data_IF_331203806306
#
_entry.id   IF_331203806306
#
_cell.length_a   1.000
_cell.length_b   1.000
_cell.length_c   1.000
_cell.angle_alpha   90.00
_cell.angle_beta   90.00
_cell.angle_gamma   90.00
#
_symmetry.space_group_name_H-M   'P 1'
#
loop_
_entity.id
_entity.type
_entity.pdbx_description
1 polymer ?
#
# COMPACT_ATOMS: atom_id res chain seq x y z
N UNK A 1 -23.30 -29.34 19.86
CA UNK A 1 -22.53 -29.41 18.68
C UNK A 1 -21.32 -29.74 18.61
N UNK A 2 -20.92 -31.05 18.59
CA UNK A 2 -19.10 -31.42 18.90
C UNK A 2 -18.62 -30.73 17.99
N UNK A 3 -17.63 -29.68 17.37
CA UNK A 3 -16.55 -29.22 16.75
C UNK A 3 -15.83 -30.61 16.35
N UNK A 4 -15.45 -30.62 15.18
CA UNK A 4 -14.71 -31.92 14.70
C UNK A 4 -13.35 -30.70 14.04
N UNK A 5 -12.73 -30.83 15.33
CA UNK A 5 -11.45 -30.90 15.16
C UNK A 5 -10.56 -31.30 14.04
N UNK A 6 -9.58 -30.97 13.07
CA UNK A 6 -8.37 -31.74 12.45
C UNK A 6 -7.89 -32.29 13.63
N UNK A 7 -7.40 -33.57 13.24
CA UNK A 7 -5.99 -33.76 13.73
C UNK A 7 -4.81 -33.03 13.85
N UNK A 8 -4.48 -32.53 13.04
CA UNK A 8 -3.42 -31.49 13.61
C UNK A 8 -3.85 -30.25 13.99
N UNK A 9 -5.07 -29.89 13.90
CA UNK A 9 -5.45 -28.58 15.44
C UNK A 9 -5.87 -29.72 16.73
N UNK A 10 -6.32 -30.67 16.50
CA UNK A 10 -6.18 -31.27 18.01
C UNK A 10 -4.71 -31.33 18.74
N UNK A 11 -3.92 -32.11 18.01
CA UNK A 11 -2.55 -31.82 18.63
C UNK A 11 -1.89 -30.50 18.81
N UNK A 12 -2.14 -29.44 18.13
CA UNK A 12 -1.47 -28.28 18.21
C UNK A 12 -2.13 -27.38 19.87
N UNK A 13 -3.76 -27.86 19.84
CA UNK A 13 -4.36 -27.69 21.05
C UNK A 13 -3.75 -28.64 22.29
N UNK A 14 -3.68 -29.33 21.97
CA UNK A 14 -2.95 -30.20 22.81
C UNK A 14 -1.53 -30.36 23.61
N UNK A 15 -1.21 -29.56 22.81
CA UNK A 15 0.69 -28.87 23.13
C UNK A 15 0.11 -27.47 23.36
N UNK A 16 -0.65 -26.92 23.40
CA UNK A 16 -0.65 -25.61 23.95
C UNK A 16 -1.78 -25.85 25.32
N UNK A 17 -2.46 -26.95 25.81
CA UNK A 17 -2.69 -27.25 27.08
C UNK A 17 -1.75 -27.59 28.12
N UNK A 18 -1.01 -28.32 27.51
CA UNK A 18 0.32 -28.80 28.06
C UNK A 18 1.78 -27.84 28.54
N UNK A 19 1.55 -26.99 27.18
CA UNK A 19 2.59 -25.63 28.10
C UNK A 19 1.83 -24.79 28.95
N UNK A 20 0.70 -24.79 28.63
CA UNK A 20 0.10 -23.86 29.95
C UNK A 20 -0.45 -24.85 31.33
N UNK A 21 -0.37 -25.74 31.48
CA UNK A 21 -0.12 -26.33 32.65
C UNK A 21 1.04 -26.39 33.06
N UNK A 22 2.46 -26.62 32.78
CA UNK A 22 3.54 -26.61 33.05
C UNK A 22 3.62 -25.11 33.29
N UNK A 23 3.21 -23.83 32.64
CA UNK A 23 3.98 -22.70 33.30
C UNK A 23 3.57 -22.53 34.04
N UNK A 24 2.06 -22.75 34.68
CA UNK A 24 1.48 -22.20 36.11
C UNK A 24 1.70 -23.36 36.85
N UNK A 25 2.23 -24.36 36.87
CA UNK A 25 2.61 -25.14 38.27
C UNK A 25 1.82 -26.63 38.29
N UNK A 26 0.78 -26.50 37.28
CA UNK A 26 -0.01 -27.58 37.43
C UNK A 26 0.17 -28.86 37.41
N UNK A 27 1.77 -29.43 38.12
CA UNK A 27 2.27 -30.50 37.97
C UNK A 27 1.47 -32.05 38.31
N UNK A 28 0.90 -32.62 38.56
CA UNK A 28 -0.19 -33.20 38.75
C UNK A 28 -1.09 -33.47 37.09
N UNK A 29 -2.24 -32.71 37.12
CA UNK A 29 -2.38 -32.13 35.80
C UNK A 29 -1.97 -32.09 34.69
N UNK A 30 -0.39 -31.89 34.37
CA UNK A 30 0.11 -31.89 33.35
C UNK A 30 1.05 -33.31 33.52
N UNK A 31 1.26 -33.93 34.05
CA UNK A 31 1.71 -35.48 34.03
C UNK A 31 0.39 -36.63 33.16
N UNK A 32 -0.51 -36.24 33.94
CA UNK A 32 -1.92 -37.06 33.64
C UNK A 32 -2.37 -36.94 32.47
N UNK A 33 -2.51 -34.73 31.89
CA UNK A 33 -2.71 -35.00 30.09
C UNK A 33 -1.91 -35.54 29.35
N UNK A 34 -0.56 -35.24 29.97
CA UNK A 34 0.37 -36.01 28.70
C UNK A 34 0.60 -37.70 28.59
N UNK A 35 0.50 -38.51 29.92
CA UNK A 35 -0.19 -40.08 29.40
C UNK A 35 -1.62 -40.33 28.76
N UNK A 36 -2.57 -39.40 28.94
CA UNK A 36 -3.62 -39.45 27.95
C UNK A 36 -3.14 -39.29 26.44
N UNK A 37 -2.67 -38.06 26.37
CA UNK A 37 -2.61 -37.17 24.89
C UNK A 37 -1.28 -38.22 23.89
N UNK A 38 -0.09 -38.75 25.20
CA UNK A 38 0.50 -39.36 24.26
C UNK A 38 1.93 -38.35 23.51
N UNK A 39 1.81 -36.83 24.11
CA UNK A 39 2.82 -36.18 23.82
C UNK A 39 4.19 -36.76 24.26
N UNK A 40 5.23 -36.61 23.90
CA UNK A 40 6.75 -36.91 23.76
C UNK A 40 7.49 -35.75 24.23
N UNK A 41 8.70 -36.25 24.57
CA UNK A 41 9.50 -34.81 25.49
C UNK A 41 9.73 -34.15 24.17
N UNK A 42 10.18 -34.19 23.11
CA UNK A 42 11.27 -33.43 22.75
C UNK A 42 10.64 -32.01 21.80
N UNK A 43 9.35 -31.82 21.99
CA UNK A 43 8.77 -30.92 20.93
C UNK A 43 8.55 -29.62 21.90
N UNK A 44 8.85 -29.60 22.80
CA UNK A 44 8.39 -28.24 24.11
C UNK A 44 8.64 -27.25 23.46
N UNK A 45 9.96 -26.52 22.27
CA UNK A 45 10.73 -25.69 22.15
C UNK A 45 9.86 -24.43 21.28
N UNK A 46 8.42 -24.63 20.78
CA UNK A 46 8.29 -23.73 19.63
C UNK A 46 6.78 -23.27 20.27
N UNK A 47 5.98 -23.38 21.55
CA UNK A 47 4.93 -22.84 21.73
C UNK A 47 4.68 -22.19 22.97
N UNK A 48 5.42 -21.36 23.47
CA UNK A 48 5.46 -20.81 25.02
C UNK A 48 3.91 -19.98 24.98
N UNK A 49 3.21 -19.73 25.88
CA UNK A 49 2.29 -19.01 25.82
C UNK A 49 0.69 -18.95 24.77
N UNK A 50 1.09 -19.78 23.53
CA UNK A 50 0.31 -19.85 23.07
C UNK A 50 -1.36 -20.43 23.17
N UNK A 51 -1.81 -20.97 24.34
CA UNK A 51 -3.05 -20.90 24.68
C UNK A 51 -3.52 -19.41 24.78
N UNK A 52 -2.96 -18.71 25.99
CA UNK A 52 -3.13 -17.25 26.04
C UNK A 52 -3.07 -16.29 24.89
N UNK A 53 -1.86 -16.60 24.06
CA UNK A 53 -1.94 -15.85 22.74
C UNK A 53 -3.57 -16.05 21.88
N UNK A 54 -3.90 -16.85 21.70
CA UNK A 54 -5.15 -17.26 21.40
C UNK A 54 -6.47 -16.99 22.31
N UNK A 55 -6.54 -16.71 23.45
CA UNK A 55 -7.39 -16.27 24.12
C UNK A 55 -7.26 -15.20 24.20
N UNK A 56 -6.33 -14.43 24.30
CA UNK A 56 -6.43 -12.80 24.30
C UNK A 56 -7.18 -12.95 23.16
N UNK A 57 -6.59 -13.21 21.16
CA UNK A 57 -7.52 -13.21 20.46
C UNK A 57 -8.90 -12.85 20.58
N UNK A 58 -9.35 -13.95 21.12
CA UNK A 58 -10.63 -14.47 21.14
C UNK A 58 -11.29 -13.59 22.08
N UNK A 59 -10.95 -12.86 22.93
CA UNK A 59 -11.47 -11.73 23.69
C UNK A 59 -11.38 -10.67 22.85
N UNK A 60 -10.63 -10.53 22.41
CA UNK A 60 -10.39 -9.28 21.22
C UNK A 60 -11.40 -9.07 20.40
N UNK A 61 -11.59 -10.35 19.57
CA UNK A 61 -12.60 -10.41 18.43
C UNK A 61 -13.94 -10.32 18.86
N UNK A 62 -14.07 -11.02 20.02
CA UNK A 62 -15.72 -11.04 20.59
C UNK A 62 -16.11 -9.56 21.51
N UNK A 63 -14.96 -8.71 21.83
CA UNK A 63 -15.53 -7.43 22.21
C UNK A 63 -15.56 -6.99 20.52
N UNK A 64 -14.86 -7.27 19.45
CA UNK A 64 -14.86 -6.55 18.13
C UNK A 64 -16.33 -6.92 17.68
N UNK A 65 -16.98 -7.98 17.88
CA UNK A 65 -18.32 -8.32 17.28
C UNK A 65 -19.17 -7.35 18.46
N UNK A 66 -18.87 -7.65 19.51
CA UNK A 66 -19.75 -6.99 20.50
C UNK A 66 -20.04 -4.82 19.83
N UNK A 67 -19.01 -4.04 19.62
CA UNK A 67 -18.63 -3.14 19.37
C UNK A 67 -19.24 -2.90 17.48
N UNK A 68 -19.09 -3.90 16.87
CA UNK A 68 -19.61 -3.47 15.43
C UNK A 68 -21.15 -3.68 15.44
N UNK A 69 -21.94 -5.14 16.40
CA UNK A 69 -23.04 -5.18 16.63
C UNK A 69 -24.09 -4.13 17.33
N UNK A 70 -23.16 -2.87 18.19
CA UNK A 70 -23.88 -1.70 18.67
C UNK A 70 -23.82 -1.01 17.42
N UNK A 71 -22.71 -0.76 16.53
CA UNK A 71 -22.58 0.00 15.84
C UNK A 71 -24.25 -0.08 14.63
N UNK A 72 -24.22 -1.67 14.66
CA UNK A 72 -25.15 -1.79 13.67
C UNK A 72 -26.30 -1.55 14.36
N UNK A 73 -26.98 -1.93 15.87
CA UNK A 73 -27.98 -1.19 15.85
C UNK A 73 -27.80 0.02 16.17
N UNK A 74 -26.73 0.81 16.08
CA UNK A 74 -27.09 2.43 16.22
C UNK A 74 -27.27 2.74 14.83
N UNK A 75 -26.46 2.54 14.11
CA UNK A 75 -26.83 2.65 12.46
C UNK A 75 -28.50 2.41 11.97
N UNK A 76 -28.95 0.52 12.71
CA UNK A 76 -30.17 0.58 12.45
C UNK A 76 -31.54 1.84 13.01
N UNK A 77 -30.90 2.01 14.46
CA UNK A 77 -32.19 3.44 15.15
C UNK A 77 -31.60 4.71 14.17
N UNK A 78 -30.80 5.30 13.95
CA UNK A 78 -30.54 6.48 13.27
C UNK A 78 -31.63 6.31 11.51
N UNK A 79 -31.51 5.02 11.26
CA UNK A 79 -32.07 4.05 9.83
C UNK A 79 -33.59 5.06 10.42
N UNK A 80 -33.99 3.98 11.14
CA UNK A 80 -35.72 3.96 11.56
C UNK A 80 -36.45 5.46 12.21
N UNK A 81 -35.49 6.46 12.94
CA UNK A 81 -35.57 8.08 13.50
C UNK A 81 -35.33 9.11 12.55
N UNK A 82 -35.23 8.76 11.07
CA UNK A 82 -35.05 9.45 10.27
C UNK A 82 -34.69 10.67 10.79
N UNK A 83 -33.21 10.36 11.12
CA UNK A 83 -31.95 11.22 11.30
C UNK A 83 -31.91 12.56 10.43
N UNK A 84 -32.01 14.03 10.51
CA UNK A 84 -31.34 14.79 9.64
C UNK A 84 -30.15 14.41 8.58
N UNK A 85 -30.43 14.47 7.51
CA UNK A 85 -29.64 13.30 6.63
C UNK A 85 -28.06 14.26 6.47
N UNK A 86 -27.75 13.22 7.38
CA UNK A 86 -26.08 13.26 6.91
C UNK A 86 -25.96 12.39 5.13
N UNK A 87 -25.86 13.95 4.68
CA UNK A 87 -25.96 13.17 3.26
C UNK A 87 -24.91 11.99 2.80
N UNK A 88 -25.35 10.99 2.93
CA UNK A 88 -24.30 9.86 3.18
C UNK A 88 -23.32 9.42 1.43
N UNK A 89 -22.90 10.19 1.84
CA UNK A 89 -21.51 11.09 0.56
C UNK A 89 -21.24 9.67 -0.33
N UNK A 90 -21.49 8.97 -1.68
CA UNK A 90 -21.17 8.15 -1.73
C UNK A 90 -19.17 7.87 -1.76
N UNK A 91 -19.46 6.28 -1.82
CA UNK A 91 -17.73 5.99 -1.48
C UNK A 91 -16.66 6.58 -2.58
N UNK A 92 -17.59 7.64 -3.71
CA UNK A 92 -16.54 8.19 -4.46
C UNK A 92 -16.54 9.79 -4.28
N UNK A 93 -16.58 10.06 -3.29
CA UNK A 93 -16.48 11.22 -2.61
C UNK A 93 -15.35 11.63 -1.52
N UNK A 94 -15.29 10.29 -1.09
CA UNK A 94 -14.44 10.66 0.55
C UNK A 94 -12.74 10.91 0.39
N UNK A 95 -13.13 12.10 0.94
CA UNK A 95 -11.72 12.60 0.77
C UNK A 95 -11.02 12.73 2.47
N UNK A 96 -9.58 12.89 3.09
CA UNK A 96 -9.84 13.26 3.99
C UNK A 96 -9.52 14.29 4.75
N UNK A 97 -10.12 14.43 5.96
CA UNK A 97 -10.54 15.93 6.97
C UNK A 97 -9.62 15.79 8.13
N UNK A 98 -9.12 16.96 8.78
CA UNK A 98 -8.68 17.10 10.09
C UNK A 98 -10.09 17.18 11.30
N UNK A 99 -9.77 16.47 12.59
CA UNK A 99 -8.36 16.00 12.93
C UNK A 99 -8.25 14.76 12.30
N UNK A 100 -6.87 14.28 12.47
CA UNK A 100 -6.42 12.74 12.48
C UNK A 100 -7.34 11.88 13.69
N UNK A 101 -7.84 10.73 12.71
CA UNK A 101 -7.90 9.82 13.81
C UNK A 101 -6.90 9.68 14.87
N UNK A 102 -5.62 9.11 14.23
CA UNK A 102 -5.34 8.79 15.04
C UNK A 102 -3.53 9.40 14.87
N UNK A 103 -2.77 9.41 15.88
CA UNK A 103 -0.66 9.62 15.37
C UNK A 103 -0.70 8.27 16.23
N UNK A 104 0.31 7.38 15.36
CA UNK A 104 0.88 6.12 16.44
C UNK A 104 2.20 6.49 16.12
N UNK A 105 2.86 6.41 17.30
CA UNK A 105 4.42 6.91 17.94
C UNK A 105 5.31 5.80 17.89
N UNK A 106 6.31 5.73 17.36
CA UNK A 106 7.18 3.86 18.15
C UNK A 106 8.13 3.95 16.70
N UNK A 107 8.14 4.33 15.94
CA UNK A 107 9.40 4.32 15.04
C UNK A 107 11.01 5.43 15.87
N UNK A 108 12.03 4.92 15.90
CA UNK A 108 12.92 5.88 16.27
C UNK A 108 13.83 6.80 15.51
N UNK A 109 13.28 6.35 14.29
CA UNK A 109 13.96 6.93 12.99
C UNK A 109 13.19 7.55 12.18
N UNK A 110 13.43 8.15 10.97
CA UNK A 110 12.29 8.73 10.43
C UNK A 110 11.67 7.57 9.29
N UNK A 111 9.73 7.76 9.20
CA UNK A 111 9.22 6.38 8.79
C UNK A 111 9.76 6.83 7.28
N UNK A 112 9.86 5.85 6.50
CA UNK A 112 9.78 5.49 4.70
C UNK A 112 8.81 5.43 3.99
N UNK A 113 8.32 4.65 4.84
CA UNK A 113 7.08 3.28 3.44
C UNK A 113 6.07 3.55 4.99
N UNK A 114 4.45 3.56 4.15
CA UNK A 114 3.53 3.41 4.82
C UNK A 114 2.66 2.41 3.99
N UNK A 115 1.83 1.04 4.30
CA UNK A 115 1.05 0.65 3.08
C UNK A 115 0.11 -0.16 4.15
N UNK A 116 -1.47 -0.42 3.91
CA UNK A 116 -2.44 -0.79 4.26
C UNK A 116 -2.27 -1.97 3.64
N UNK A 117 -3.23 -3.12 4.28
CA UNK A 117 -3.09 -4.60 4.20
C UNK A 117 -4.40 -4.62 3.51
N UNK A 118 -4.02 -5.53 2.62
CA UNK A 118 -5.57 -5.29 1.56
C UNK A 118 -7.04 -6.18 2.13
N UNK A 119 -6.78 -6.53 3.08
CA UNK A 119 -7.86 -7.20 3.91
C UNK A 119 -8.24 -6.90 4.75
N UNK A 120 -6.86 -7.22 5.95
CA UNK A 120 -7.18 -6.74 7.22
C UNK A 120 -7.11 -5.40 7.79
N UNK A 121 -7.67 -4.91 8.72
CA UNK A 121 -7.25 -3.40 9.42
C UNK A 121 -5.91 -3.12 9.84
N UNK A 122 -5.04 -3.75 9.09
CA UNK A 122 -3.90 -3.31 9.84
C UNK A 122 -2.93 -2.50 8.78
N UNK A 123 -2.25 -1.72 9.01
CA UNK A 123 -1.28 -0.83 8.42
C UNK A 123 0.26 -1.63 8.44
N UNK A 124 1.62 -1.65 7.67
CA UNK A 124 2.66 -1.59 8.11
C UNK A 124 3.02 -0.66 7.41
N UNK A 125 4.26 -0.22 8.50
CA UNK A 125 5.50 0.60 8.36
C UNK A 125 6.71 0.35 8.54
N UNK A 126 7.50 1.16 7.19
CA UNK A 126 8.78 0.84 7.39
C UNK A 126 9.81 2.50 7.61
N UNK A 127 11.26 2.07 8.32
CA UNK A 127 11.81 3.48 8.80
C UNK A 127 13.46 2.81 8.67
N UNK A 128 13.58 4.21 8.98
CA UNK A 128 15.70 4.05 8.74
C UNK A 128 16.28 3.01 9.88
N UNK A 129 15.22 3.27 11.13
CA UNK A 129 15.44 2.53 12.32
C UNK A 129 15.95 0.83 11.22
N UNK A 130 15.75 0.29 10.88
CA UNK A 130 15.79 -1.20 10.14
C UNK A 130 15.00 -2.12 10.49
N UNK A 131 13.49 -1.41 11.16
CA UNK A 131 12.49 -2.22 11.47
C UNK A 131 11.49 -1.85 10.89
N UNK A 132 10.46 -3.00 10.24
CA UNK A 132 9.21 -3.03 10.26
C UNK A 132 8.20 -2.76 10.89
N UNK A 133 7.13 -1.72 11.05
CA UNK A 133 6.00 -2.13 12.71
C UNK A 133 4.60 -2.23 12.02
N UNK A 134 3.86 -2.92 12.39
CA UNK A 134 2.65 -3.57 11.85
C UNK A 134 1.87 -2.90 13.40
N UNK A 135 0.60 -1.95 13.00
CA UNK A 135 -0.10 -1.48 13.63
C UNK A 135 -1.70 -1.83 13.04
N UNK A 136 -2.84 -1.85 14.12
CA UNK A 136 -4.18 -1.60 13.66
C UNK A 136 -4.73 -0.52 13.60
N UNK A 137 -5.02 -0.02 12.62
CA UNK A 137 -5.44 1.85 11.91
C UNK A 137 -7.11 1.79 12.97
N UNK A 138 -8.05 0.98 12.97
CA UNK A 138 -9.19 1.03 14.20
C UNK A 138 -9.29 1.31 15.03
N UNK A 139 -7.98 0.84 15.98
CA UNK A 139 -7.90 0.96 17.58
C UNK A 139 -6.54 2.07 17.50
N UNK A 140 -5.47 1.78 16.46
CA UNK A 140 -4.68 2.92 16.75
C UNK A 140 -3.27 1.96 17.69
N UNK A 141 -3.19 0.44 18.05
CA UNK A 141 -2.65 -0.09 18.61
C UNK A 141 -1.16 -0.48 17.91
N UNK A 142 -0.17 -0.79 18.67
CA UNK A 142 0.87 -0.89 17.68
C UNK A 142 0.37 -2.73 18.05
N UNK A 143 0.76 -3.20 17.33
CA UNK A 143 0.85 -4.90 17.29
C UNK A 143 2.21 -5.81 17.15
N UNK A 144 3.15 -5.40 16.57
CA UNK A 144 4.40 -5.48 16.51
C UNK A 144 5.46 -5.15 15.85
N UNK A 145 6.78 -5.26 15.83
CA UNK A 145 8.06 -4.99 15.16
C UNK A 145 8.60 -6.28 14.39
N UNK A 146 8.52 -6.41 12.72
CA UNK A 146 9.63 -7.30 11.95
C UNK A 146 11.10 -6.69 12.45
N UNK A 147 11.73 -7.35 12.64
CA UNK A 147 13.16 -7.11 12.93
C UNK A 147 14.18 -8.38 11.75
N UNK A 148 14.92 -7.98 10.91
CA UNK A 148 15.58 -8.92 9.88
C UNK A 148 16.39 -8.13 9.53
N UNK A 149 16.42 -6.49 8.95
CA UNK A 149 17.15 -5.92 8.23
C UNK A 149 18.65 -5.51 8.81
N UNK A 150 19.38 -5.04 8.25
CA UNK A 150 20.21 -4.33 8.86
C UNK A 150 20.53 -3.13 8.74
N UNK A 151 19.85 -2.36 7.60
CA UNK A 151 20.01 -0.89 7.77
C UNK A 151 18.36 -0.42 7.10
N UNK A 152 18.31 0.78 7.04
CA UNK A 152 17.19 1.83 6.71
C UNK A 152 16.02 0.56 5.71
N UNK A 153 15.32 0.32 5.82
CA UNK A 153 14.10 -0.21 5.18
C UNK A 153 13.26 0.66 4.34
N UNK A 154 13.71 0.74 3.01
CA UNK A 154 13.50 1.79 2.19
C UNK A 154 11.27 1.52 1.83
N UNK A 155 10.89 0.81 1.16
CA UNK A 155 9.99 0.10 0.48
C UNK A 155 9.18 -0.71 1.17
N UNK A 156 7.58 -0.72 1.03
CA UNK A 156 7.15 -1.69 1.15
C UNK A 156 6.10 -2.61 0.43
N UNK A 157 5.81 -3.73 -0.04
CA UNK A 157 4.73 -4.29 -0.68
C UNK A 157 3.89 -5.71 -0.01
N UNK A 158 2.33 -5.55 -0.01
CA UNK A 158 1.61 -6.47 0.10
C UNK A 158 1.55 -7.26 -1.15
N UNK A 159 1.32 -8.32 -0.98
CA UNK A 159 0.80 -9.21 -2.50
C UNK A 159 -0.72 -9.25 -2.27
N UNK A 160 -1.34 -9.20 -3.64
CA UNK A 160 -3.14 -9.11 -4.16
C UNK A 160 -3.34 -9.97 -2.95
N UNK A 161 -3.44 -11.15 -2.37
CA UNK A 161 -3.65 -12.09 -1.33
C UNK A 161 -3.77 -11.47 0.04
N UNK A 162 -2.69 -10.86 0.44
CA UNK A 162 -2.37 -10.18 2.04
C UNK A 162 -1.39 -11.43 2.50
N UNK A 163 -1.29 -12.40 2.19
CA UNK A 163 -0.50 -13.36 2.65
C UNK A 163 1.29 -12.74 2.85
N UNK A 164 2.01 -12.40 2.41
CA UNK A 164 3.14 -11.98 1.88
C UNK A 164 3.05 -10.67 1.97
N UNK A 165 4.68 -10.27 2.92
CA UNK A 165 4.66 -8.66 2.51
C UNK A 165 6.45 -8.67 2.30
N UNK A 166 6.39 -8.13 1.36
CA UNK A 166 8.03 -7.85 0.50
C UNK A 166 8.73 -6.54 1.71
N UNK A 167 9.47 -6.27 1.89
CA UNK A 167 10.51 -5.33 1.87
C UNK A 167 12.14 -5.26 1.37
N UNK A 168 12.37 -3.63 1.30
CA UNK A 168 13.48 -3.56 0.41
C UNK A 168 14.40 -2.69 1.59
N UNK A 169 15.17 -2.85 1.41
CA UNK A 169 16.35 -2.25 2.26
C UNK A 169 17.61 -1.75 1.48
N UNK A 170 18.47 -0.40 2.58
CA UNK A 170 19.64 -0.03 1.83
C UNK A 170 20.90 -0.91 2.51
N UNK A 171 20.73 -2.06 3.14
CA UNK A 171 21.08 -3.41 2.95
C UNK A 171 21.68 -4.35 2.03
N UNK A 172 21.33 -4.38 0.77
CA UNK A 172 21.33 -4.39 -0.70
C UNK A 172 20.22 -6.02 -0.25
N UNK A 173 19.24 -6.18 0.27
CA UNK A 173 18.56 -7.05 0.25
C UNK A 173 16.83 -6.60 0.16
N UNK A 174 16.19 -7.83 -0.28
CA UNK A 174 14.74 -7.85 -0.04
C UNK A 174 14.01 -9.11 0.98
N UNK A 175 13.20 -9.06 1.33
CA UNK A 175 12.64 -9.91 2.54
C UNK A 175 11.61 -10.41 2.13
N UNK A 176 10.64 -11.23 1.98
CA UNK A 176 9.24 -11.68 1.77
C UNK A 176 9.58 -12.16 3.37
N UNK A 177 7.80 -11.47 4.01
CA UNK A 177 7.67 -12.63 5.49
C UNK A 177 6.43 -12.82 5.07
N UNK A 178 6.38 -13.83 5.70
CA UNK A 178 4.75 -14.27 6.24
C UNK A 178 3.60 -13.43 6.77
N UNK A 179 2.34 -12.95 6.45
CA UNK A 179 1.86 -12.18 7.49
C UNK A 179 0.36 -13.09 7.72
N UNK A 180 -0.02 -13.77 7.52
CA UNK A 180 -1.07 -14.63 8.31
C UNK A 180 -0.58 -14.85 9.61
N UNK A 181 0.19 -15.73 9.85
CA UNK A 181 0.32 -16.93 11.05
C UNK A 181 1.40 -16.54 12.01
N UNK A 182 2.83 -16.69 11.12
CA UNK A 182 4.28 -16.51 12.15
C UNK A 182 5.07 -14.91 12.11
N UNK A 183 4.65 -14.38 11.23
CA UNK A 183 5.28 -12.87 10.22
C UNK A 183 7.05 -12.96 10.30
N UNK A 184 7.30 -14.57 10.02
CA UNK A 184 8.56 -14.87 9.87
C UNK A 184 8.88 -14.14 8.89
N UNK A 185 10.39 -13.85 8.34
CA UNK A 185 11.46 -13.83 7.50
C UNK A 185 11.22 -15.30 6.80
N UNK A 186 10.13 -15.69 5.78
CA UNK A 186 10.33 -16.94 4.61
C UNK A 186 11.82 -16.89 4.16
N UNK A 187 12.34 -15.37 3.19
CA UNK A 187 13.39 -15.74 2.22
C UNK A 187 13.60 -14.22 2.31
N UNK A 188 15.62 -14.16 1.65
CA UNK A 188 16.00 -12.99 1.73
C UNK A 188 16.36 -13.03 0.20
N UNK A 189 16.28 -12.20 -0.67
CA UNK A 189 16.53 -12.13 -1.84
C UNK A 189 17.61 -10.98 -1.89
N UNK A 190 19.29 -11.90 -2.68
CA UNK A 190 20.36 -11.18 -2.61
C UNK A 190 20.82 -11.21 -4.26
N UNK A 191 21.43 -10.52 -4.78
CA UNK A 191 21.42 -9.60 -6.03
C UNK A 191 21.77 -8.70 -6.77
N UNK A 192 21.39 -7.55 -5.77
CA UNK A 192 21.82 -5.87 -6.29
C UNK A 192 23.11 -5.43 -5.75
N UNK A 193 23.44 -5.16 -6.55
CA UNK A 193 24.73 -4.15 -5.90
C UNK A 193 25.00 -2.84 -5.14
N UNK A 194 23.69 -2.78 -4.63
CA UNK A 194 23.14 -1.36 -4.15
C UNK A 194 22.22 -1.22 -3.60
N UNK A 195 22.29 -0.40 -2.45
CA UNK A 195 20.64 -0.09 -1.87
C UNK A 195 19.68 0.01 -2.68
N UNK A 196 18.54 -0.80 -2.01
CA UNK A 196 17.34 -1.46 -3.30
C UNK A 196 16.12 0.08 -2.19
N UNK A 197 15.62 0.58 -3.68
CA UNK A 197 14.91 1.69 -3.28
C UNK A 197 13.56 1.37 -3.31
N UNK A 198 12.65 0.55 -4.06
CA UNK A 198 11.47 -0.13 -4.09
C UNK A 198 11.01 -1.15 -4.35
N UNK A 199 9.82 -1.59 -3.88
CA UNK A 199 9.34 -2.92 -4.19
C UNK A 199 8.20 -3.20 -5.01
N UNK A 200 7.87 -4.12 -5.43
CA UNK A 200 6.40 -4.57 -6.39
C UNK A 200 6.03 -5.51 -6.73
N UNK A 201 5.05 -6.53 -6.26
CA UNK A 201 4.69 -7.66 -6.27
C UNK A 201 3.76 -7.44 -8.23
N UNK A 202 3.92 -7.89 -8.83
CA UNK A 202 2.58 -8.69 -10.04
C UNK A 202 1.19 -8.98 -9.14
N UNK A 203 0.86 -8.71 -9.95
CA UNK A 203 -0.99 -9.08 -10.27
C UNK A 203 -1.33 -10.36 -8.96
N UNK A 204 -0.48 -11.21 -10.19
CA UNK A 204 -0.54 -12.99 -9.79
C UNK A 204 0.15 -13.50 -8.57
N UNK A 205 0.79 -12.22 -7.71
CA UNK A 205 1.80 -12.52 -6.84
C UNK A 205 2.87 -13.80 -6.82
N UNK A 206 3.20 -14.11 -8.14
CA UNK A 206 4.24 -14.90 -8.54
C UNK A 206 5.67 -14.50 -8.72
N UNK A 207 5.75 -13.19 -8.82
CA UNK A 207 6.87 -12.22 -8.95
C UNK A 207 6.66 -11.01 -8.36
N UNK A 208 7.56 -10.82 -8.15
CA UNK A 208 8.19 -9.37 -7.36
C UNK A 208 9.11 -8.30 -8.25
N UNK A 209 8.60 -6.98 -8.16
CA UNK A 209 10.08 -6.06 -9.35
C UNK A 209 10.38 -5.47 -7.77
N UNK A 210 11.73 -5.50 -8.20
CA UNK A 210 13.04 -4.14 -7.62
C UNK A 210 13.25 -3.26 -7.88
N UNK A 211 13.76 -1.69 -7.45
CA UNK A 211 14.28 -1.12 -8.11
C UNK A 211 15.42 -0.75 -7.26
N UNK A 212 16.73 -0.28 -7.72
CA UNK A 212 17.93 -0.27 -6.77
C UNK A 212 18.78 1.24 -7.09
N UNK A 213 19.51 1.22 -6.32
CA UNK A 213 20.62 2.42 -6.43
C UNK A 213 21.58 2.24 -7.94
N UNK A 214 21.70 0.58 -7.69
CA UNK A 214 22.44 -0.12 -8.76
C UNK A 214 22.13 0.59 -10.51
N UNK A 215 21.15 0.88 -10.53
CA UNK A 215 20.40 1.80 -12.08
C UNK A 215 19.88 0.28 -12.67
N UNK A 216 19.53 -0.67 -11.77
CA UNK A 216 18.69 -1.60 -12.55
C UNK A 216 16.99 -1.78 -12.03
N UNK A 217 16.31 -2.34 -12.33
CA UNK A 217 15.29 -3.30 -11.98
C UNK A 217 15.35 -4.85 -12.09
N UNK A 218 15.18 -5.88 -11.30
CA UNK A 218 15.39 -6.83 -11.24
C UNK A 218 13.60 -7.44 -11.04
N UNK A 219 13.91 -8.24 -11.62
CA UNK A 219 12.26 -9.55 -11.53
C UNK A 219 12.87 -10.31 -11.13
N UNK A 220 11.78 -11.06 -9.59
CA UNK A 220 12.11 -12.39 -8.96
C UNK A 220 11.57 -13.13 -9.02
N UNK A 221 11.48 -14.69 -8.87
CA UNK A 221 10.10 -15.69 -8.44
C UNK A 221 10.30 -15.63 -6.98
N UNK A 222 9.15 -15.29 -6.70
CA UNK A 222 8.74 -15.36 -5.25
C UNK A 222 8.97 -16.94 -4.58
N UNK A 223 8.68 -17.91 -5.07
CA UNK A 223 8.41 -19.53 -4.74
C UNK A 223 9.72 -19.51 -4.68
N UNK A 224 11.05 -19.50 -5.77
CA UNK A 224 12.19 -20.13 -5.66
C UNK A 224 13.13 -19.12 -4.68
N UNK A 225 13.05 -17.70 -4.68
CA UNK A 225 14.06 -15.98 -4.42
C UNK A 225 14.97 -16.03 -5.88
N UNK A 226 15.07 -16.80 -6.92
CA UNK A 226 15.72 -16.63 -7.42
C UNK A 226 15.32 -14.86 -8.66
N UNK A 227 16.52 -14.29 -9.35
CA UNK A 227 16.41 -12.92 -9.82
C UNK A 227 15.90 -14.03 -11.88
N UNK A 228 15.05 -13.73 -11.75
CA UNK A 228 14.72 -14.15 -13.45
C UNK A 228 15.00 -13.49 -14.29
N UNK A 229 15.15 -12.08 -13.77
CA UNK A 229 15.39 -11.12 -15.42
C UNK A 229 15.89 -9.68 -14.30
N UNK A 230 16.61 -9.16 -15.32
CA UNK A 230 17.21 -7.87 -15.03
C UNK A 230 16.56 -6.96 -15.82
N UNK A 231 16.24 -5.74 -15.65
CA UNK A 231 16.30 -4.37 -16.87
C UNK A 231 16.64 -3.35 -16.58
N UNK A 232 17.75 -3.30 -17.62
CA UNK A 232 18.67 -2.09 -18.03
C UNK A 232 18.54 -1.00 -19.06
N UNK A 233 18.25 0.05 -18.49
CA UNK A 233 18.05 1.18 -19.31
C UNK A 233 18.00 2.93 -18.83
N UNK A 234 18.01 3.07 -17.44
CA UNK A 234 18.51 4.18 -16.70
C UNK A 234 19.76 4.37 -16.02
N UNK A 235 20.18 5.54 -16.43
CA UNK A 235 21.78 6.30 -16.00
C UNK A 235 22.19 6.40 -14.94
N UNK A 236 20.80 6.53 -14.17
CA UNK A 236 21.24 7.03 -12.71
C UNK A 236 20.22 6.21 -11.80
N UNK A 237 19.85 6.03 -10.54
CA UNK A 237 19.37 5.84 -9.13
C UNK A 237 17.96 5.31 -9.74
N UNK A 238 17.78 4.34 -9.72
CA UNK A 238 15.92 4.00 -9.91
C UNK A 238 15.34 4.32 -8.81
N UNK A 239 14.05 4.77 -8.41
CA UNK A 239 13.95 5.32 -7.22
C UNK A 239 12.26 4.74 -7.02
N UNK A 240 11.59 4.20 -7.85
CA UNK A 240 10.54 3.03 -7.49
C UNK A 240 10.19 2.77 -8.70
N UNK A 241 9.41 1.87 -8.35
CA UNK A 241 8.94 0.95 -9.38
C UNK A 241 6.89 0.49 -8.95
N UNK A 242 6.50 0.65 -10.37
CA UNK A 242 4.56 0.19 -10.28
C UNK A 242 4.63 -0.88 -11.28
N UNK A 243 3.97 -1.81 -10.91
CA UNK A 243 3.23 -2.45 -12.12
C UNK A 243 1.79 -2.43 -12.28
N UNK A 244 1.79 -2.30 -13.42
CA UNK A 244 0.01 -2.38 -14.04
C UNK A 244 -0.88 -2.76 -13.50
N UNK A 245 -2.03 -2.70 -13.14
CA UNK A 245 -3.24 -4.28 -12.97
C UNK A 245 -2.97 -5.02 -13.48
N UNK A 246 -3.32 -5.22 -14.96
CA UNK A 246 -3.11 -6.40 -15.93
C UNK A 246 -1.63 -7.08 -15.70
N UNK A 247 -0.82 -6.28 -15.32
CA UNK A 247 0.83 -7.12 -14.71
C UNK A 247 1.34 -7.65 -16.08
N UNK A 248 0.99 -7.05 -17.48
CA UNK A 248 2.39 -6.90 -18.48
C UNK A 248 2.77 -5.81 -18.57
N UNK A 249 2.89 -4.35 -18.08
CA UNK A 249 3.49 -3.89 -18.07
C UNK A 249 4.30 -3.42 -16.82
N UNK A 250 5.01 -2.29 -16.66
CA UNK A 250 5.49 -1.52 -15.10
C UNK A 250 6.36 -0.30 -15.85
N UNK A 251 5.78 0.54 -14.75
CA UNK A 251 6.78 1.54 -14.79
C UNK A 251 8.39 1.69 -13.67
N UNK A 252 9.13 2.20 -14.67
CA UNK A 252 10.41 2.84 -13.57
C UNK A 252 10.44 4.58 -13.47
N UNK A 253 10.78 5.12 -12.72
CA UNK A 253 11.17 6.17 -12.21
C UNK A 253 13.02 6.96 -11.77
N UNK A 254 13.71 7.16 -12.00
CA UNK A 254 15.05 7.36 -11.84
C UNK A 254 15.47 9.22 -11.44
N UNK A 255 16.92 9.39 -10.50
CA UNK A 255 17.60 9.90 -10.69
C UNK A 255 18.00 10.84 -12.00
N UNK A 256 17.85 10.06 -13.13
CA UNK A 256 17.95 10.55 -14.33
C UNK A 256 17.06 11.01 -15.13
N UNK A 257 16.01 12.07 -14.74
CA UNK A 257 15.04 12.59 -14.81
C UNK A 257 13.81 11.74 -15.53
N UNK A 258 14.16 10.81 -15.77
CA UNK A 258 13.31 10.02 -16.91
C UNK A 258 12.31 8.95 -16.21
N UNK A 259 11.28 8.38 -16.55
CA UNK A 259 10.40 7.89 -16.61
C UNK A 259 10.64 6.31 -17.66
N UNK A 260 10.74 5.38 -17.23
CA UNK A 260 10.90 4.18 -17.90
C UNK A 260 9.46 3.19 -18.23
N UNK A 261 8.67 2.68 -19.38
CA UNK A 261 7.35 2.06 -19.49
C UNK A 261 7.88 0.49 -19.75
N UNK A 262 7.95 -0.87 -19.47
CA UNK A 262 8.37 -1.71 -19.09
C UNK A 262 7.56 -2.89 -19.73
N UNK A 263 7.77 -3.95 -20.88
CA UNK A 263 7.14 -5.05 -20.72
C UNK A 263 7.75 -5.97 -19.93
N UNK A 264 6.56 -6.66 -19.12
CA UNK A 264 7.15 -7.71 -17.95
C UNK A 264 7.74 -9.16 -18.85
N UNK A 265 7.57 -9.32 -20.27
CA UNK A 265 7.95 -10.18 -20.81
C UNK A 265 8.92 -10.21 -21.33
N UNK A 266 9.71 -8.82 -22.16
CA UNK A 266 10.32 -8.28 -22.88
C UNK A 266 11.39 -7.90 -21.82
N UNK A 267 12.93 -8.10 -22.60
CA UNK A 267 13.54 -6.82 -21.56
C UNK A 267 14.10 -5.30 -21.92
N UNK A 268 13.14 -4.88 -22.91
CA UNK A 268 13.72 -3.57 -23.63
C UNK A 268 12.41 -2.80 -22.76
N UNK A 269 13.09 -1.60 -22.72
CA UNK A 269 12.20 -0.35 -22.45
C UNK A 269 11.39 -0.36 -23.61
N UNK A 270 9.63 0.24 -23.62
CA UNK A 270 9.05 0.31 -24.67
C UNK A 270 9.04 1.82 -25.13
N UNK A 271 9.02 2.68 -23.85
CA UNK A 271 9.22 3.77 -24.08
C UNK A 271 9.83 4.66 -22.44
N UNK A 272 10.18 5.85 -23.14
CA UNK A 272 11.36 6.50 -21.97
C UNK A 272 10.26 8.28 -22.05
N UNK A 273 10.09 8.90 -20.90
CA UNK A 273 9.79 9.96 -20.86
C UNK A 273 10.65 11.14 -20.16
N UNK A 274 10.54 12.14 -20.66
CA UNK A 274 11.63 13.34 -20.76
C UNK A 274 10.92 14.66 -19.65
N UNK A 275 9.67 14.63 -18.97
CA UNK A 275 8.91 15.30 -18.95
C UNK A 275 9.09 16.26 -17.55
N UNK A 276 9.94 15.95 -17.15
CA UNK A 276 10.36 16.78 -15.78
C UNK A 276 11.95 16.92 -15.82
N UNK A 277 12.04 18.44 -15.01
CA UNK A 277 13.00 19.22 -15.06
C UNK A 277 14.50 18.81 -13.75
N UNK A 278 13.91 17.63 -12.87
CA UNK A 278 14.73 16.83 -11.63
C UNK A 278 14.08 15.82 -11.61
N UNK A 279 14.93 15.26 -10.81
CA UNK A 279 14.81 13.51 -10.29
C UNK A 279 13.34 13.28 -9.86
N UNK A 280 12.58 12.10 -10.37
CA UNK A 280 11.54 11.32 -10.54
C UNK A 280 11.41 10.79 -9.55
N UNK A 281 10.47 11.23 -7.56
CA UNK A 281 10.87 10.67 -6.99
C UNK A 281 9.69 9.22 -6.83
N UNK A 282 8.29 9.96 -7.40
CA UNK A 282 7.40 8.82 -7.09
C UNK A 282 6.67 8.65 -8.81
N UNK A 283 6.04 7.40 -8.78
CA UNK A 283 4.90 7.33 -9.69
C UNK A 283 3.96 6.48 -9.50
N UNK A 284 2.69 6.55 -9.88
CA UNK A 284 1.52 5.49 -9.73
C UNK A 284 0.31 5.42 -11.22
N UNK A 285 0.15 4.31 -11.49
CA UNK A 285 -0.87 4.08 -12.41
C UNK A 285 -2.33 4.47 -12.20
N UNK A 286 -2.92 5.17 -12.54
CA UNK A 286 -4.09 5.74 -12.67
C UNK A 286 -5.07 4.44 -12.82
N UNK A 287 -6.37 4.16 -11.68
CA UNK A 287 -7.50 3.23 -12.04
C UNK A 287 -8.05 3.33 -13.24
N UNK A 288 -8.63 2.07 -13.61
CA UNK A 288 -9.52 2.23 -15.06
C UNK A 288 -10.49 2.99 -14.78
N UNK A 289 -11.34 3.22 -13.72
CA UNK A 289 -12.25 4.06 -13.27
C UNK A 289 -11.98 5.99 -13.41
N UNK A 290 -10.81 6.08 -13.46
CA UNK A 290 -9.88 7.61 -13.52
C UNK A 290 -10.33 8.27 -14.99
N UNK A 291 -10.30 6.93 -15.93
CA UNK A 291 -10.26 7.24 -17.16
C UNK A 291 -11.87 8.02 -17.80
N UNK A 292 -13.22 7.38 -16.85
CA UNK A 292 -14.20 8.63 -17.37
C UNK A 292 -13.86 9.76 -16.55
N UNK A 293 -13.57 10.04 -15.77
CA UNK A 293 -13.54 11.35 -14.99
C UNK A 293 -12.53 12.35 -15.89
N UNK A 294 -11.52 11.50 -16.65
CA UNK A 294 -10.87 12.41 -17.68
C UNK A 294 -11.64 12.31 -18.84
N UNK A 295 -12.53 11.74 -19.38
CA UNK A 295 -13.56 11.83 -19.93
C UNK A 295 -14.35 13.22 -20.75
N UNK A 296 -15.46 13.04 -19.04
CA UNK A 296 -16.34 13.70 -18.95
C UNK A 296 -15.72 14.99 -18.56
N UNK A 297 -14.40 15.63 -18.39
CA UNK A 297 -14.05 16.49 -18.31
C UNK A 297 -13.37 17.65 -19.53
N UNK A 298 -13.16 16.44 -20.82
CA UNK A 298 -13.00 16.80 -21.74
C UNK A 298 -14.48 16.96 -22.81
N UNK A 299 -15.65 16.42 -22.49
CA UNK A 299 -16.97 16.95 -22.88
C UNK A 299 -17.10 18.30 -22.10
N UNK A 300 -17.23 18.41 -21.28
CA UNK A 300 -17.58 19.88 -20.21
C UNK A 300 -16.49 20.73 -21.16
N UNK A 301 -15.53 21.21 -21.86
CA UNK A 301 -14.84 21.64 -22.78
C UNK A 301 -15.30 21.79 -24.07
N UNK A 302 -16.04 20.99 -24.81
CA UNK A 302 -16.42 20.67 -25.96
C UNK A 302 -17.76 21.64 -26.03
N UNK A 303 -18.52 21.13 -25.11
CA UNK A 303 -19.89 21.52 -25.19
C UNK A 303 -19.89 22.82 -24.90
N UNK A 304 -19.21 24.04 -24.75
CA UNK A 304 -19.29 25.36 -25.01
C UNK A 304 -19.01 25.69 -26.14
N UNK A 305 -18.53 24.94 -27.66
CA UNK A 305 -18.03 25.14 -28.49
C UNK A 305 -19.04 24.56 -29.65
N UNK A 306 -20.08 23.74 -29.30
CA UNK A 306 -20.83 23.30 -30.13
C UNK A 306 -21.97 22.36 -29.42
N UNK A 307 -23.35 22.86 -29.51
CA UNK A 307 -24.33 21.95 -29.17
C UNK A 307 -24.69 21.18 -30.09
N UNK A 308 -24.84 19.74 -29.78
CA UNK A 308 -25.44 18.63 -30.05
C UNK A 308 -24.46 17.56 -30.22
N UNK A 309 -24.09 16.81 -29.53
CA UNK A 309 -23.84 15.40 -29.24
C UNK A 309 -23.87 14.60 -27.90
N UNK A 310 -25.07 14.16 -27.35
CA UNK A 310 -25.27 13.10 -26.35
C UNK A 310 -25.13 11.69 -27.39
N UNK A 311 -23.58 11.48 -27.54
CA UNK A 311 -23.35 9.31 -27.80
C UNK A 311 -22.18 9.13 -27.18
N UNK A 312 -22.37 7.69 -26.41
CA UNK A 312 -21.56 6.81 -26.46
C UNK A 312 -20.10 7.25 -25.17
N UNK A 313 -20.50 7.44 -24.26
CA UNK A 313 -19.32 7.70 -22.59
C UNK A 313 -18.31 6.40 -22.97
N UNK A 314 -19.14 4.86 -23.04
CA UNK A 314 -18.21 3.53 -22.96
C UNK A 314 -16.98 3.83 -24.45
N UNK A 315 -17.24 4.49 -25.80
CA UNK A 315 -16.22 4.39 -26.50
C UNK A 315 -15.55 5.46 -26.64
N UNK A 316 -15.49 6.04 -25.39
CA UNK A 316 -14.38 7.45 -25.32
C UNK A 316 -13.53 6.22 -24.40
N UNK A 317 -13.73 5.87 -23.11
CA UNK A 317 -12.90 5.55 -22.20
C UNK A 317 -11.82 4.14 -22.79
N UNK A 318 -12.76 3.48 -23.60
CA UNK A 318 -12.07 2.26 -24.67
C UNK A 318 -10.53 2.83 -25.45
N UNK A 319 -10.47 4.11 -26.18
CA UNK A 319 -9.61 4.10 -26.76
C UNK A 319 -8.26 5.54 -25.89
N UNK A 320 -8.72 5.29 -24.77
CA UNK A 320 -7.64 5.98 -23.55
C UNK A 320 -7.14 4.86 -22.85
N UNK A 321 -5.68 4.96 -23.38
CA UNK A 321 -4.43 4.01 -23.06
C UNK A 321 -4.09 3.85 -21.46
N UNK A 322 -3.80 3.03 -20.72
CA UNK A 322 -3.25 3.52 -19.44
C UNK A 322 -2.30 4.74 -19.45
N UNK A 323 -3.07 5.11 -18.29
CA UNK A 323 -2.73 6.46 -17.71
C UNK A 323 -1.40 6.17 -16.62
N UNK A 324 -0.19 6.85 -16.36
CA UNK A 324 0.82 7.08 -15.45
C UNK A 324 0.77 8.42 -15.01
N UNK A 325 0.98 8.45 -14.05
CA UNK A 325 1.23 10.14 -12.86
C UNK A 325 2.35 9.71 -12.16
N UNK A 326 3.56 10.63 -12.32
CA UNK A 326 4.88 11.06 -11.42
C UNK A 326 4.75 12.17 -11.00
N UNK A 327 5.58 12.24 -9.72
CA UNK A 327 5.98 13.49 -8.75
C UNK A 327 7.39 13.49 -8.78
N UNK A 328 7.81 14.38 -8.95
CA UNK A 328 9.36 14.87 -8.55
C UNK A 328 9.88 16.34 -7.97
N UNK A 329 11.21 16.07 -7.81
CA UNK A 329 11.76 17.15 -6.82
C UNK A 329 11.44 18.66 -7.57
N UNK A 330 11.18 18.96 -9.11
CA UNK A 330 10.79 19.80 -9.51
C UNK A 330 9.52 20.71 -9.00
N UNK A 331 9.21 19.83 -7.84
CA UNK A 331 7.51 19.87 -7.21
C UNK A 331 6.22 20.11 -8.18
N UNK A 332 6.66 19.55 -9.05
CA UNK A 332 5.44 19.16 -10.23
C UNK A 332 4.85 17.80 -10.15
N UNK A 333 3.95 17.89 -10.48
CA UNK A 333 2.97 16.32 -10.71
C UNK A 333 2.43 16.34 -12.05
N UNK A 334 3.18 15.73 -12.87
CA UNK A 334 3.07 15.35 -14.04
C UNK A 334 2.10 14.17 -14.73
N UNK A 335 1.18 14.12 -16.24
CA UNK A 335 0.23 12.92 -16.12
C UNK A 335 1.13 12.07 -17.71
N UNK A 336 1.82 11.37 -17.65
CA UNK A 336 2.12 10.31 -18.74
C UNK A 336 1.27 9.81 -19.27
N UNK A 337 0.78 9.82 -20.51
CA UNK A 337 -0.07 9.44 -21.55
C UNK A 337 0.27 8.99 -22.76
N UNK A 338 1.33 8.52 -23.65
CA UNK A 338 1.70 8.53 -25.03
C UNK A 338 1.53 7.16 -25.10
N UNK A 339 1.13 5.99 -24.34
CA UNK A 339 0.89 4.83 -24.37
C UNK A 339 -0.41 4.36 -25.86
N UNK A 340 -0.73 5.70 -26.05
CA UNK A 340 -1.89 5.34 -27.46
C UNK A 340 -1.18 5.96 -28.46
N UNK A 341 -0.47 4.57 -29.71
CA UNK A 341 0.23 5.45 -30.56
C UNK A 341 -0.25 6.12 -31.68
N UNK A 342 -1.36 6.81 -32.14
CA UNK A 342 -1.43 6.90 -33.63
C UNK A 342 -2.80 8.02 -33.78
N UNK A 343 -3.30 8.94 -32.77
CA UNK A 343 -4.33 9.75 -32.65
C UNK A 343 -4.88 10.84 -31.67
N UNK A 344 -3.82 10.87 -30.39
CA UNK A 344 -3.65 11.32 -29.24
C UNK A 344 -2.60 12.69 -29.30
N UNK A 345 -1.81 12.75 -29.84
CA UNK A 345 -0.83 13.87 -29.73
C UNK A 345 -0.87 15.19 -30.09
N UNK A 346 -1.90 15.60 -30.10
CA UNK A 346 -2.73 16.93 -30.62
C UNK A 346 -3.64 17.45 -29.17
N UNK A 347 -4.22 16.08 -28.87
CA UNK A 347 -5.24 16.43 -28.08
C UNK A 347 -4.60 16.36 -26.36
N UNK A 348 -3.83 15.53 -26.18
CA UNK A 348 -3.32 15.38 -24.66
C UNK A 348 -2.06 16.42 -24.55
N UNK A 349 -1.34 16.74 -25.23
CA UNK A 349 -0.32 18.20 -24.96
C UNK A 349 -1.10 19.36 -24.52
N UNK A 350 -2.51 19.00 -24.16
CA UNK A 350 -3.78 19.80 -23.27
C UNK A 350 -3.48 19.39 -21.93
N UNK A 351 -3.36 18.43 -21.57
CA UNK A 351 -3.34 17.30 -20.23
C UNK A 351 -1.65 17.83 -19.76
N UNK A 352 -1.17 18.75 -19.63
CA UNK A 352 -0.51 19.14 -18.25
C UNK A 352 -1.64 19.12 -17.24
N UNK A 353 -1.92 18.20 -16.35
CA UNK A 353 -2.98 18.17 -15.39
C UNK A 353 -2.63 19.23 -14.16
N UNK A 354 -1.65 19.40 -14.01
CA UNK A 354 -1.21 20.24 -13.28
C UNK A 354 0.18 20.46 -13.58
N UNK A 355 1.07 20.78 -14.58
CA UNK A 355 2.07 21.83 -14.59
C UNK A 355 2.07 23.16 -13.90
N UNK A 356 2.80 23.88 -13.07
CA UNK A 356 3.27 25.07 -12.53
C UNK A 356 2.77 24.99 -11.11
N UNK A 357 1.29 24.67 -10.66
CA UNK A 357 1.17 24.60 -9.18
C UNK A 357 0.95 23.57 -8.80
N UNK A 358 1.99 23.06 -8.44
CA UNK A 358 2.25 21.68 -7.71
C UNK A 358 2.33 21.87 -6.00
N UNK A 359 3.39 21.30 -5.53
CA UNK A 359 3.84 21.60 -4.30
C UNK A 359 4.76 22.45 -3.96
N UNK A 360 4.96 23.36 -2.67
CA UNK A 360 5.97 24.39 -2.69
C UNK A 360 7.29 23.48 -2.77
N UNK A 361 7.21 22.25 -2.41
CA UNK A 361 8.43 21.82 -2.43
C UNK A 361 8.42 19.87 -2.92
N UNK A 362 9.43 19.38 -3.07
CA UNK A 362 9.54 17.76 -3.32
C UNK A 362 8.21 16.80 -3.28
N UNK A 363 7.88 16.48 -4.57
CA UNK A 363 6.51 15.93 -4.25
C UNK A 363 7.27 14.44 -3.86
N UNK A 364 6.82 13.98 -2.60
CA UNK A 364 7.26 12.08 -2.26
C UNK A 364 6.58 11.41 -2.39
N UNK A 365 5.07 11.06 -2.49
CA UNK A 365 4.72 10.29 -2.03
C UNK A 365 2.99 10.76 -3.65
N UNK A 366 2.64 9.60 -4.36
CA UNK A 366 1.01 9.72 -4.91
C UNK A 366 0.20 8.39 -4.84
N UNK A 367 -1.09 8.58 -4.53
CA UNK A 367 -1.76 7.54 -4.74
C UNK A 367 -3.81 8.05 -5.13
N UNK A 368 -3.64 6.98 -6.05
CA UNK A 368 -5.14 7.71 -6.52
C UNK A 368 -6.24 7.22 -5.71
N UNK A 369 -7.40 7.95 -5.39
CA UNK A 369 -8.65 7.94 -4.81
C UNK A 369 -9.53 6.06 -5.08
N UNK A 370 -9.51 5.04 -4.64
CA UNK A 370 -10.17 3.98 -5.40
C UNK A 370 -11.43 4.13 -6.16
N UNK A 371 -11.97 5.70 -6.00
CA UNK A 371 -13.50 5.97 -7.39
C UNK A 371 -12.92 6.34 -8.51
N UNK A 372 -11.26 6.89 -8.53
CA UNK A 372 -10.59 7.56 -9.66
C UNK A 372 -10.93 8.79 -9.88
N UNK A 373 -11.59 9.28 -8.67
CA UNK A 373 -12.00 10.67 -9.13
C UNK A 373 -11.47 11.71 -8.52
N UNK A 374 -10.34 11.82 -7.33
CA UNK A 374 -9.30 12.25 -6.91
C UNK A 374 -7.92 11.44 -7.23
N UNK A 375 -6.82 12.29 -6.76
CA UNK A 375 -5.43 11.92 -6.82
C UNK A 375 -4.83 12.73 -5.45
N UNK A 376 -4.39 11.91 -4.35
CA UNK A 376 -3.30 12.63 -3.43
C UNK A 376 -2.22 12.59 -3.85
N UNK A 377 -1.54 13.94 -3.20
CA UNK A 377 0.09 13.88 -2.81
C UNK A 377 0.64 14.49 -1.46
N UNK A 378 1.54 14.05 -1.63
CA UNK A 378 2.38 14.36 -0.21
C UNK A 378 3.80 14.61 -0.97
N UNK A 379 4.38 15.52 0.46
CA UNK A 379 5.28 16.28 -0.46
C UNK A 379 6.38 17.26 1.19
N UNK A 380 7.37 17.51 0.91
CA UNK A 380 8.41 17.71 1.88
C UNK A 380 8.17 19.30 2.39
N UNK A 381 7.06 20.00 1.69
CA UNK A 381 6.04 20.91 2.04
C UNK A 381 5.11 20.82 3.40
N UNK A 382 5.37 19.32 3.70
CA UNK A 382 4.66 19.43 5.08
C UNK A 382 3.04 18.60 4.99
N UNK A 383 2.39 18.90 3.17
CA UNK A 383 1.29 19.12 3.51
C UNK A 383 0.92 17.67 2.63
N UNK A 384 -0.42 17.40 2.73
CA UNK A 384 -1.77 16.54 2.05
C UNK A 384 -2.25 17.14 1.07
N UNK A 385 -2.32 17.18 -0.19
CA UNK A 385 -2.87 17.90 -1.78
C UNK A 385 -3.55 16.88 -1.86
N UNK A 386 -5.13 17.14 -2.27
CA UNK A 386 -6.16 16.53 -2.77
C UNK A 386 -6.56 16.79 -3.88
N UNK A 387 -6.64 16.37 -5.24
CA UNK A 387 -6.40 16.97 -6.66
C UNK A 387 -7.74 16.48 -7.29
N UNK A 388 -8.90 17.46 -7.33
CA UNK A 388 -9.97 16.70 -8.63
C UNK A 388 -9.60 16.52 -9.82
N UNK A 389 -9.34 15.29 -10.75
CA UNK A 389 -9.11 15.21 -11.67
C UNK A 389 -9.46 15.98 -12.83
N UNK A 390 -11.31 15.46 -12.74
CA UNK A 390 -11.99 16.28 -13.75
C UNK A 390 -12.26 17.75 -13.35
N UNK A 391 -11.95 18.46 -12.44
CA UNK A 391 -11.44 20.14 -12.16
C UNK A 391 -10.20 20.83 -12.49
N UNK A 392 -9.46 19.68 -12.55
CA UNK A 392 -7.80 20.21 -12.80
C UNK A 392 -7.36 21.01 -11.91
N UNK A 393 -7.68 21.12 -10.53
CA UNK A 393 -7.69 22.02 -9.51
C UNK A 393 -6.85 21.36 -8.27
N UNK A 394 -6.41 21.47 -7.61
CA UNK A 394 -6.30 21.11 -5.98
C UNK A 394 -7.69 21.63 -5.47
N UNK A 395 -8.16 20.62 -4.54
CA UNK A 395 -9.68 20.44 -3.65
C UNK A 395 -8.94 20.96 -2.92
N UNK A 396 -8.41 20.37 -1.91
CA UNK A 396 -7.99 21.00 -0.44
C UNK A 396 -6.42 20.55 0.12
N UNK A 397 -5.96 21.38 0.88
CA UNK A 397 -4.69 21.21 1.25
C UNK A 397 -4.47 20.65 2.44
N UNK A 398 -4.05 20.18 3.63
CA UNK A 398 -4.05 19.66 4.40
C UNK A 398 -2.33 19.96 5.20
N UNK A 399 -2.47 20.49 6.10
CA UNK A 399 -1.19 20.32 6.61
C UNK A 399 -1.09 19.04 7.73
N UNK A 400 -0.05 17.99 7.26
CA UNK A 400 -0.29 16.95 7.59
C UNK A 400 0.69 16.28 8.50
N UNK A 401 1.68 16.72 8.69
CA UNK A 401 2.67 16.50 9.47
C UNK A 401 3.54 17.82 10.05
N UNK A 402 3.97 17.61 11.33
CA UNK A 402 5.41 18.74 11.46
C UNK A 402 6.76 18.72 10.75
N UNK A 403 7.12 17.59 9.97
CA UNK A 403 8.23 17.47 9.03
C UNK A 403 7.43 16.87 7.68
N UNK A 404 8.79 16.87 6.59
CA UNK A 404 8.73 16.01 5.46
C UNK A 404 7.70 15.17 5.84
N UNK A 405 6.60 14.74 4.69
CA UNK A 405 6.05 13.44 4.45
C UNK A 405 6.16 12.93 3.70
N UNK A 406 6.60 11.69 3.98
CA UNK A 406 7.40 10.57 2.85
C UNK A 406 6.74 9.88 1.93
N UNK A 407 5.44 9.48 2.57
CA UNK A 407 4.63 8.49 1.94
C UNK A 407 2.87 8.26 2.32
N UNK A 408 2.06 7.70 1.42
CA UNK A 408 0.95 7.76 1.80
C UNK A 408 0.28 6.15 1.25
N UNK A 409 -0.77 6.15 1.92
CA UNK A 409 -1.80 5.03 1.57
C UNK A 409 -3.27 5.16 0.82
N UNK A 410 -4.11 4.91 0.51
CA UNK A 410 -5.43 4.87 0.48
C UNK A 410 -5.67 3.61 0.66
N UNK A 411 -7.14 3.50 1.68
CA UNK A 411 -7.40 2.19 1.67
C UNK A 411 -8.23 1.46 0.56
N UNK A 412 -8.09 0.43 -0.07
CA UNK A 412 -8.97 0.33 -1.63
C UNK A 412 -10.57 0.22 -0.94
N UNK A 413 -10.98 0.08 0.44
CA UNK A 413 -12.06 -0.31 0.27
C UNK A 413 -13.22 0.48 1.45
N UNK A 414 -11.95 0.80 2.25
CA UNK A 414 -12.72 1.81 3.56
C UNK A 414 -12.40 2.97 3.61
N UNK A 415 -12.64 4.41 4.51
CA UNK A 415 -12.56 5.40 4.20
C UNK A 415 -11.05 5.92 4.88
N UNK A 416 -10.26 5.40 4.54
CA UNK A 416 -9.01 5.86 5.23
C UNK A 416 -7.81 6.09 4.64
N UNK A 417 -7.05 6.85 5.39
CA UNK A 417 -5.57 7.64 4.19
C UNK A 417 -4.73 7.16 5.47
N UNK A 418 -3.80 6.74 5.18
CA UNK A 418 -2.58 7.16 6.17
C UNK A 418 -1.66 8.18 5.47
N UNK A 419 -1.09 8.40 6.15
CA UNK A 419 0.27 9.29 5.91
C UNK A 419 1.51 9.28 7.08
N UNK A 420 2.81 8.87 6.22
CA UNK A 420 4.09 9.28 7.11
C UNK A 420 4.82 10.02 7.30
N UNK A 421 5.81 10.01 8.03
CA UNK A 421 6.82 11.41 7.98
C UNK A 421 8.04 10.83 8.55
N UNK A 422 9.01 11.95 8.03
CA UNK A 422 10.19 12.17 8.91
C UNK A 422 10.13 12.89 10.51
N UNK A 423 9.11 12.93 10.78
CA UNK A 423 8.51 13.31 12.42
C UNK A 423 8.66 12.12 13.06
N UNK A 424 8.69 11.03 11.83
CA UNK A 424 8.61 9.37 13.18
C UNK A 424 7.22 8.87 13.84
N UNK A 425 6.22 9.96 12.84
CA UNK A 425 5.21 9.43 13.18
C UNK A 425 4.42 8.87 11.83
N UNK A 426 3.28 8.50 11.99
CA UNK A 426 2.05 8.01 11.33
C UNK A 426 0.73 8.34 11.62
N UNK A 427 0.15 8.99 10.89
CA UNK A 427 -1.68 9.62 10.86
C UNK A 427 -2.73 8.88 10.25
N UNK A 428 -3.72 8.37 10.64
CA UNK A 428 -4.61 8.02 10.28
C UNK A 428 -5.31 9.11 10.09
N UNK A 429 -6.12 9.11 8.81
CA UNK A 429 -7.23 9.93 8.62
C UNK A 429 -8.24 9.11 8.00
N UNK A 430 -9.80 9.75 8.54
CA UNK A 430 -10.85 9.32 8.08
C UNK A 430 -11.31 10.18 7.07
N UNK A 431 -11.49 9.56 6.23
CA UNK A 431 -12.20 10.54 5.09
C UNK A 431 -13.83 10.37 4.95
N UNK A 432 -14.64 11.49 4.64
CA UNK A 432 -15.73 12.14 5.14
C UNK A 432 -16.01 12.83 3.71
#
# INVERSE_FOLDING_TARGET
MKMNLSEKQRDELNRAIADYLQSYGYTESFNAFRRETGLMENDDKKVMGLLEKKWTSVVRLQKKVMDLEAKLQEAEREYIHGAPTREKRQPGEWIPRPPEKFCLNGHRSPITRVVFHPIYSIIASSSDDSTIKVWDFETGDFERSLKGHTDAVQDLAFDSSGKLLASCSADMTIKIWEFVQTFDCMKTLKGHDHNISSVAFLPSGDHLLSASRDHLVKMWEVATGYCVRTFAGHNEWVRMVRVHHDGNIFASCSNDQTICIWNTLSKECKMQFYDHEHVVECIQWAPDKTLRYIAEAEQDHSLQMNGDAKKNDNMVASKLGPILVSGSRDKTINTCDRLSHQYISKFLQKFKMISKIGHDNWVRGLRFHPAGKYLLSVADDKTLRIWAIAQKRCAKTLDAHKHFVSSLDFHPSLPYVVTCSVDMTIKVWECR
#
